data_IF_095164936635
#
_entry.id   IF_095164936635
#
_cell.length_a   1.000
_cell.length_b   1.000
_cell.length_c   1.000
_cell.angle_alpha   90.00
_cell.angle_beta   90.00
_cell.angle_gamma   90.00
#
_symmetry.space_group_name_H-M   'P 1'
#
loop_
_entity.id
_entity.type
_entity.pdbx_description
1 polymer ?
#
# COMPACT_ATOMS: atom_id res chain seq x y z
N UNK A 1 27.17 7.42 -38.63
CA UNK A 1 25.92 8.29 -37.52
C UNK A 1 25.74 7.15 -36.54
N UNK A 2 26.57 7.33 -35.71
CA UNK A 2 26.44 6.81 -34.10
C UNK A 2 25.13 7.69 -33.44
N UNK A 3 24.43 7.98 -33.16
CA UNK A 3 23.82 8.64 -32.45
C UNK A 3 24.03 7.88 -30.96
N UNK A 4 24.63 9.16 -30.56
CA UNK A 4 24.70 9.46 -28.80
C UNK A 4 23.65 9.45 -28.02
N UNK A 5 23.18 8.29 -27.65
CA UNK A 5 21.87 8.33 -26.65
C UNK A 5 22.67 9.22 -25.57
N UNK A 6 21.75 10.39 -25.29
CA UNK A 6 22.14 11.21 -24.08
C UNK A 6 20.86 10.66 -22.32
N UNK A 7 21.95 10.69 -21.99
CA UNK A 7 21.54 10.15 -20.41
C UNK A 7 20.00 10.56 -20.20
N UNK A 8 19.19 9.41 -19.58
CA UNK A 8 17.84 9.87 -19.26
C UNK A 8 18.04 11.18 -18.58
N UNK A 9 16.87 12.43 -18.03
CA UNK A 9 17.22 12.84 -16.91
C UNK A 9 16.06 12.44 -15.81
N UNK A 10 16.07 11.25 -15.92
CA UNK A 10 15.81 9.82 -14.53
C UNK A 10 16.95 9.92 -13.28
N UNK A 11 18.27 10.70 -14.13
CA UNK A 11 19.77 10.00 -13.03
C UNK A 11 20.11 11.04 -11.82
N UNK A 12 19.22 11.89 -11.76
CA UNK A 12 19.30 13.14 -10.51
C UNK A 12 18.76 12.41 -9.22
N UNK A 13 18.41 11.23 -9.58
CA UNK A 13 17.62 10.82 -8.23
C UNK A 13 18.24 9.61 -7.52
N UNK A 14 19.31 9.26 -8.49
CA UNK A 14 20.12 7.81 -7.76
C UNK A 14 21.57 8.20 -6.84
N UNK A 15 21.86 9.69 -8.02
CA UNK A 15 22.58 10.07 -6.55
C UNK A 15 22.43 10.40 -5.05
N UNK A 16 20.89 10.95 -5.04
CA UNK A 16 20.19 11.46 -4.02
C UNK A 16 20.02 10.48 -2.73
N UNK A 17 19.96 9.47 -3.01
CA UNK A 17 19.61 8.75 -2.30
C UNK A 17 20.87 7.41 -1.32
N UNK A 18 22.30 8.01 -2.14
CA UNK A 18 23.52 7.70 -2.04
C UNK A 18 23.95 8.61 -0.60
N UNK A 19 23.21 10.00 -0.81
CA UNK A 19 23.52 11.36 -0.24
C UNK A 19 22.50 11.12 1.69
N UNK A 20 21.65 10.68 1.12
CA UNK A 20 20.56 10.73 2.17
C UNK A 20 20.31 9.50 2.90
N UNK A 21 21.73 8.89 3.22
CA UNK A 21 21.97 7.58 4.35
C UNK A 21 22.24 8.33 5.99
N UNK A 22 21.30 9.02 6.48
CA UNK A 22 21.01 9.30 7.54
C UNK A 22 19.51 10.00 8.09
N UNK A 23 18.56 8.85 8.63
CA UNK A 23 18.14 9.52 9.75
C UNK A 23 16.47 8.64 9.50
N UNK A 24 16.46 7.39 10.12
CA UNK A 24 15.81 6.91 11.09
C UNK A 24 15.16 7.83 11.93
N UNK A 25 13.54 7.36 12.12
CA UNK A 25 13.75 7.60 13.37
C UNK A 25 12.66 8.90 13.43
N UNK A 26 10.90 8.88 13.07
CA UNK A 26 10.21 9.59 14.40
C UNK A 26 9.78 10.75 14.00
N UNK A 27 8.15 11.22 14.45
CA UNK A 27 7.56 12.96 14.51
C UNK A 27 7.35 13.20 12.95
N UNK A 28 5.53 12.89 13.06
CA UNK A 28 4.60 13.38 13.77
C UNK A 28 5.13 14.76 14.61
N UNK A 29 5.56 15.68 14.41
CA UNK A 29 4.76 17.03 14.52
C UNK A 29 4.19 17.55 14.10
N UNK A 30 2.82 18.34 14.05
CA UNK A 30 2.13 18.61 13.21
C UNK A 30 2.13 20.73 13.47
N UNK A 31 2.22 21.04 12.00
CA UNK A 31 1.35 22.03 12.29
C UNK A 31 1.55 23.20 13.87
N UNK A 32 2.76 23.95 13.76
CA UNK A 32 2.96 25.57 14.23
C UNK A 32 3.59 26.28 13.33
N UNK A 33 3.40 26.73 12.37
CA UNK A 33 3.79 27.81 11.94
C UNK A 33 2.68 28.97 11.88
N UNK A 34 2.20 28.69 12.98
CA UNK A 34 1.42 30.27 13.11
C UNK A 34 1.89 30.86 14.19
N UNK A 35 2.42 32.14 13.88
CA UNK A 35 2.64 33.23 14.95
C UNK A 35 4.51 33.40 15.59
N UNK A 36 5.06 33.82 15.55
CA UNK A 36 6.12 34.24 16.31
C UNK A 36 5.91 35.04 17.63
N UNK A 37 7.10 35.48 18.25
CA UNK A 37 8.18 35.36 19.09
C UNK A 37 7.96 36.16 20.09
N UNK A 38 8.22 34.97 21.57
CA UNK A 38 8.42 35.38 22.98
C UNK A 38 9.49 34.60 23.84
N UNK A 39 10.23 35.22 24.67
CA UNK A 39 10.93 35.02 25.49
C UNK A 39 11.38 33.53 25.82
N UNK A 40 12.94 34.05 25.71
CA UNK A 40 14.10 33.71 26.71
C UNK A 40 13.87 32.47 27.58
N UNK A 41 14.87 31.24 27.49
CA UNK A 41 15.15 30.75 29.06
C UNK A 41 15.49 29.27 29.25
N UNK A 42 16.24 28.76 29.81
CA UNK A 42 16.36 27.62 30.48
C UNK A 42 16.66 26.36 29.71
N UNK A 43 17.99 25.91 29.61
CA UNK A 43 18.23 25.01 29.77
C UNK A 43 18.53 24.05 31.24
N UNK A 44 17.84 22.88 31.10
CA UNK A 44 17.45 22.33 32.90
C UNK A 44 17.25 20.75 32.46
N UNK A 45 18.38 20.46 32.67
CA UNK A 45 18.52 18.43 33.31
C UNK A 45 17.49 17.74 33.03
N UNK A 46 16.78 17.06 32.64
CA UNK A 46 16.05 15.44 32.76
C UNK A 46 16.95 14.79 33.70
N UNK A 47 16.29 14.74 35.37
CA UNK A 47 16.41 13.58 35.93
C UNK A 47 15.22 13.20 36.75
N UNK A 48 15.35 11.44 36.78
CA UNK A 48 14.01 11.01 36.76
C UNK A 48 13.42 11.00 38.64
N UNK A 49 11.99 11.26 38.44
CA UNK A 49 11.62 10.04 39.14
C UNK A 49 9.90 9.79 39.08
N UNK A 50 8.79 8.81 39.90
CA UNK A 50 7.58 9.33 39.97
C UNK A 50 6.79 8.86 40.97
N UNK A 51 6.35 9.80 41.46
CA UNK A 51 5.19 9.32 42.68
C UNK A 51 3.56 9.87 42.91
N UNK A 52 2.63 9.08 43.06
CA UNK A 52 1.49 9.64 42.89
C UNK A 52 0.54 10.03 44.10
N UNK A 53 0.10 11.11 43.81
CA UNK A 53 -0.77 12.00 44.53
C UNK A 53 -2.38 12.48 43.77
N UNK A 54 -3.50 12.31 44.00
CA UNK A 54 -3.98 11.85 45.17
C UNK A 54 -5.51 12.92 45.12
N UNK A 55 -6.58 13.29 44.88
CA UNK A 55 -7.43 13.61 45.21
C UNK A 55 -8.38 14.92 45.22
N UNK A 56 -9.21 15.15 44.80
CA UNK A 56 -10.35 15.75 45.12
C UNK A 56 -10.20 17.70 45.23
N UNK A 57 -11.31 18.39 44.34
CA UNK A 57 -12.22 19.47 44.91
C UNK A 57 -13.04 20.01 43.72
N UNK A 58 -14.30 19.30 43.68
CA UNK A 58 -15.45 19.68 44.00
C UNK A 58 -15.82 21.30 42.88
N UNK A 59 -17.07 21.04 42.41
CA UNK A 59 -17.96 21.93 41.81
C UNK A 59 -18.23 22.82 42.35
N UNK A 60 -18.94 23.96 41.97
CA UNK A 60 -20.11 24.51 42.33
C UNK A 60 -21.55 24.99 41.60
N UNK A 61 -22.19 25.04 41.64
CA UNK A 61 -23.38 24.28 41.45
C UNK A 61 -24.68 25.57 41.50
N UNK A 62 -25.62 25.88 41.05
CA UNK A 62 -27.30 26.66 40.80
C UNK A 62 -27.01 27.61 40.07
N UNK A 63 -27.77 28.03 39.33
CA UNK A 63 -29.73 27.35 39.30
C UNK A 63 -30.79 27.77 38.07
N UNK A 64 -31.20 27.30 37.34
CA UNK A 64 -32.89 27.09 38.17
C UNK A 64 -33.60 26.18 37.44
N UNK A 65 -34.45 25.49 38.32
CA UNK A 65 -35.88 24.43 38.38
C UNK A 65 -36.98 25.86 37.84
N UNK A 66 -38.08 25.16 37.63
CA UNK A 66 -39.20 24.25 37.88
C UNK A 66 -40.19 24.88 36.59
N UNK A 67 -41.08 24.27 36.07
CA UNK A 67 -42.68 23.52 35.70
C UNK A 67 -42.87 22.81 34.65
N UNK A 68 -43.62 22.05 34.97
CA UNK A 68 -44.72 21.31 35.66
C UNK A 68 -45.22 19.91 34.57
N UNK A 69 -45.18 19.10 35.66
CA UNK A 69 -46.04 18.03 35.76
C UNK A 69 -47.27 18.14 34.95
N UNK A 70 -47.89 17.25 34.14
CA UNK A 70 -49.21 16.48 34.38
C UNK A 70 -49.72 16.87 32.83
N UNK A 71 -50.11 15.69 32.31
CA UNK A 71 -51.03 15.18 30.88
C UNK A 71 -50.70 14.00 30.52
N UNK A 72 -51.74 13.36 30.95
CA UNK A 72 -51.63 11.84 30.23
C UNK A 72 -52.34 11.88 28.37
N UNK A 73 -51.28 11.52 27.94
CA UNK A 73 -52.22 11.75 26.65
C UNK A 73 -51.23 10.23 25.71
N UNK A 74 -52.45 9.31 25.52
CA UNK A 74 -52.64 7.93 24.54
C UNK A 74 -52.23 8.75 22.98
N UNK A 75 -51.72 7.76 21.87
CA UNK A 75 -51.44 7.35 20.98
C UNK A 75 -50.90 8.59 20.22
N UNK A 76 -49.89 8.54 19.75
CA UNK A 76 -49.88 7.91 17.99
C UNK A 76 -48.07 7.58 17.79
N UNK A 77 -48.23 6.25 17.60
CA UNK A 77 -46.97 5.31 17.24
C UNK A 77 -46.95 6.41 15.68
N UNK A 78 -45.68 6.72 15.64
CA UNK A 78 -45.40 7.86 14.60
C UNK A 78 -44.22 6.47 13.79
N UNK A 79 -44.77 5.59 13.56
CA UNK A 79 -44.26 4.65 12.26
C UNK A 79 -43.06 5.59 11.04
N UNK A 80 -41.91 5.78 11.87
CA UNK A 80 -40.81 6.18 10.51
C UNK A 80 -40.73 5.61 9.62
N UNK A 81 -41.20 5.55 8.49
CA UNK A 81 -41.04 4.65 7.58
C UNK A 81 -39.15 4.73 7.10
N UNK A 82 -38.54 3.71 7.28
CA UNK A 82 -37.32 3.39 7.19
C UNK A 82 -37.64 3.20 5.80
N UNK A 83 -37.60 4.06 4.83
CA UNK A 83 -37.03 3.89 3.71
C UNK A 83 -35.75 3.59 3.65
N UNK A 84 -35.89 2.48 2.98
CA UNK A 84 -34.87 1.54 2.56
C UNK A 84 -34.49 2.06 1.07
N UNK A 85 -33.11 2.51 1.20
CA UNK A 85 -32.19 3.36 0.36
C UNK A 85 -32.00 2.02 -0.77
N UNK A 86 -32.20 2.56 -2.09
CA UNK A 86 -32.66 1.96 -3.01
C UNK A 86 -31.20 1.00 -2.88
N UNK A 87 -30.66 -0.32 -3.43
CA UNK A 87 -29.29 -0.62 -3.35
C UNK A 87 -28.17 -0.20 -4.18
N UNK A 88 -27.69 0.68 -4.43
CA UNK A 88 -26.01 1.48 -4.86
C UNK A 88 -25.95 0.44 -5.82
N UNK A 89 -26.68 0.66 -7.02
CA UNK A 89 -25.85 0.06 -8.19
C UNK A 89 -24.40 -0.18 -8.14
N UNK A 90 -24.01 -1.82 -7.87
CA UNK A 90 -22.33 -1.73 -7.93
C UNK A 90 -22.14 -1.33 -9.25
N UNK A 91 -21.15 -0.34 -8.99
CA UNK A 91 -20.74 0.38 -10.46
C UNK A 91 -19.86 -0.74 -11.39
N UNK A 92 -20.05 -0.60 -12.69
CA UNK A 92 -19.55 -2.17 -13.47
C UNK A 92 -18.19 -2.32 -12.95
N UNK A 93 -17.72 -3.34 -12.75
CA UNK A 93 -16.42 -3.64 -12.92
C UNK A 93 -15.56 -2.79 -13.87
N UNK A 94 -14.48 -2.31 -13.29
CA UNK A 94 -13.12 -1.66 -14.32
C UNK A 94 -12.97 -2.62 -15.22
N UNK A 95 -12.36 -1.44 -16.58
CA UNK A 95 -12.16 -2.63 -17.64
C UNK A 95 -10.97 -3.28 -17.15
N UNK A 96 -10.36 -4.39 -18.10
CA UNK A 96 -9.48 -5.39 -17.57
C UNK A 96 -8.34 -4.38 -18.12
N UNK A 97 -7.81 -3.79 -18.71
CA UNK A 97 -6.92 -3.21 -19.27
C UNK A 97 -6.98 -1.67 -18.21
N UNK A 98 -8.01 -0.99 -17.82
CA UNK A 98 -7.61 0.06 -16.86
C UNK A 98 -7.21 -0.18 -16.00
N UNK A 99 -7.72 -1.86 -15.28
CA UNK A 99 -7.27 -2.42 -14.37
C UNK A 99 -5.71 -2.64 -14.25
N UNK A 100 -5.18 -2.98 -15.13
CA UNK A 100 -3.84 -3.14 -15.11
C UNK A 100 -2.89 -2.35 -14.88
N UNK A 101 -3.40 -1.20 -16.06
CA UNK A 101 -2.94 -0.29 -15.97
C UNK A 101 -2.62 0.52 -14.54
N UNK A 102 -3.61 0.57 -13.68
CA UNK A 102 -4.07 1.14 -12.01
C UNK A 102 -3.16 0.24 -11.43
N UNK A 103 -2.76 -0.91 -11.72
CA UNK A 103 -1.92 -2.05 -10.68
C UNK A 103 -0.63 -1.24 -11.34
N UNK A 104 0.07 -0.96 -12.68
CA UNK A 104 0.98 -0.49 -13.02
C UNK A 104 1.84 0.62 -12.82
N UNK A 105 0.67 1.49 -12.58
CA UNK A 105 0.58 3.38 -11.71
C UNK A 105 1.14 2.61 -10.56
N UNK A 106 0.46 2.11 -9.67
CA UNK A 106 0.82 1.98 -8.16
C UNK A 106 2.29 1.28 -8.20
N UNK A 107 2.83 0.33 -8.73
CA UNK A 107 3.89 0.10 -8.83
C UNK A 107 4.81 0.93 -9.60
N UNK A 108 4.58 1.43 -10.41
CA UNK A 108 5.44 2.70 -10.49
C UNK A 108 5.39 3.96 -9.55
N UNK A 109 4.08 4.21 -8.77
CA UNK A 109 4.71 5.35 -7.83
C UNK A 109 5.16 5.13 -6.87
N UNK A 110 4.92 3.35 -5.95
CA UNK A 110 5.70 3.15 -4.96
C UNK A 110 7.27 2.76 -4.84
N UNK A 111 7.15 1.90 -6.59
CA UNK A 111 8.55 1.19 -6.58
C UNK A 111 9.73 1.71 -8.21
N UNK A 112 8.94 2.79 -8.34
CA UNK A 112 9.41 3.13 -10.14
C UNK A 112 10.21 1.89 -10.84
N UNK A 113 8.91 1.10 -10.72
CA UNK A 113 8.88 0.12 -11.59
C UNK A 113 9.35 0.42 -13.29
N UNK A 114 8.26 0.96 -14.13
CA UNK A 114 9.02 1.54 -14.93
C UNK A 114 9.88 2.38 -15.44
N UNK A 115 10.52 2.95 -14.90
CA UNK A 115 12.04 3.95 -14.81
C UNK A 115 13.06 2.94 -15.00
N UNK A 116 12.77 1.77 -13.58
CA UNK A 116 13.98 1.26 -13.59
C UNK A 116 14.00 0.40 -14.77
N UNK A 117 12.88 -0.27 -15.62
CA UNK A 117 13.00 -1.45 -16.65
C UNK A 117 13.41 -0.19 -17.89
N UNK A 118 13.15 0.87 -18.39
CA UNK A 118 13.67 1.75 -19.06
C UNK A 118 15.26 2.34 -19.06
N UNK A 119 15.44 2.00 -17.86
CA UNK A 119 17.29 2.23 -17.89
C UNK A 119 18.42 1.36 -18.12
N UNK A 120 19.20 2.27 -18.83
CA UNK A 120 20.33 1.18 -19.20
C UNK A 120 21.20 0.98 -18.30
N UNK A 121 21.06 -0.13 -17.38
CA UNK A 121 22.17 -0.40 -16.70
C UNK A 121 23.87 -0.93 -16.48
N UNK A 122 23.78 -0.73 -18.71
CA UNK A 122 25.00 -1.20 -18.89
C UNK A 122 26.05 -0.72 -18.36
N UNK A 123 26.06 0.90 -18.19
CA UNK A 123 26.84 1.65 -17.68
C UNK A 123 27.42 1.64 -15.85
N UNK A 124 26.60 0.98 -14.83
CA UNK A 124 26.64 0.77 -13.83
C UNK A 124 27.31 -0.15 -13.05
N UNK A 125 28.01 0.01 -12.56
CA UNK A 125 28.70 -1.67 -11.44
C UNK A 125 27.56 -2.29 -10.65
N UNK A 126 27.76 -3.32 -10.43
CA UNK A 126 26.82 -4.37 -9.51
C UNK A 126 26.14 -4.06 -8.22
N UNK A 127 27.53 -2.47 -7.59
CA UNK A 127 27.35 -2.08 -6.61
C UNK A 127 26.43 -0.91 -6.37
N UNK A 128 26.68 -0.49 -7.65
CA UNK A 128 25.46 0.81 -7.66
C UNK A 128 23.77 0.24 -8.05
N UNK A 129 23.64 -0.81 -9.14
CA UNK A 129 22.95 -1.59 -9.42
C UNK A 129 22.04 -2.46 -7.78
N UNK A 130 23.15 -2.67 -7.21
CA UNK A 130 22.42 -3.50 -6.08
C UNK A 130 22.45 -2.19 -4.38
N UNK A 131 22.53 -1.03 -5.34
CA UNK A 131 22.04 -0.47 -4.22
C UNK A 131 20.21 0.54 -4.10
N UNK A 132 20.56 0.95 -5.67
CA UNK A 132 19.15 0.97 -6.35
C UNK A 132 17.98 0.19 -6.56
N UNK A 133 18.48 -1.25 -6.72
CA UNK A 133 17.10 -2.47 -6.53
C UNK A 133 16.43 -2.63 -5.50
N UNK A 134 17.42 -2.60 -4.65
CA UNK A 134 16.52 -2.93 -3.09
C UNK A 134 15.84 -1.88 -2.49
N UNK A 135 15.72 -0.71 -3.32
CA UNK A 135 14.74 0.60 -3.26
C UNK A 135 13.33 0.14 -4.20
N UNK A 136 13.51 -0.15 -5.27
CA UNK A 136 12.80 -0.39 -6.58
C UNK A 136 11.67 -1.94 -5.90
N UNK A 137 12.97 -2.64 -5.35
CA UNK A 137 12.02 -3.90 -5.19
C UNK A 137 11.30 -3.71 -3.86
N UNK A 138 12.02 -3.02 -3.06
CA UNK A 138 10.77 -2.66 -1.76
C UNK A 138 8.95 -2.14 -1.57
N UNK A 139 9.34 -1.31 -2.69
CA UNK A 139 8.31 -0.79 -2.98
C UNK A 139 7.26 -1.83 -4.04
N UNK A 140 7.81 -2.49 -5.11
CA UNK A 140 7.01 -2.95 -5.67
C UNK A 140 6.44 -4.12 -4.65
N UNK A 141 7.19 -4.66 -3.66
CA UNK A 141 6.78 -5.78 -2.62
C UNK A 141 6.04 -4.83 -1.77
N UNK A 142 5.97 -3.74 -1.27
CA UNK A 142 5.06 -2.88 -0.53
C UNK A 142 3.32 -3.30 -1.59
N UNK A 143 3.18 -3.04 -2.63
CA UNK A 143 2.17 -2.90 -3.43
C UNK A 143 1.79 -3.94 -3.36
N UNK A 144 2.57 -5.29 -3.51
CA UNK A 144 1.53 -6.75 -3.78
C UNK A 144 1.44 -7.19 -2.40
N UNK A 145 1.95 -6.93 -1.46
CA UNK A 145 1.53 -7.24 -0.13
C UNK A 145 0.08 -6.66 0.40
N UNK A 146 -0.23 -5.31 -0.13
CA UNK A 146 -1.58 -4.52 -0.18
C UNK A 146 -2.52 -4.77 -0.72
N UNK A 147 -2.05 -5.04 -1.99
CA UNK A 147 -3.28 -5.54 -3.26
C UNK A 147 -3.33 -6.93 -3.62
N UNK A 148 -2.09 -7.72 -3.08
CA UNK A 148 -3.00 -9.11 -3.60
C UNK A 148 -2.43 -9.93 -2.20
N UNK A 149 -3.36 -10.73 -2.37
CA UNK A 149 -2.59 -12.17 -1.56
C UNK A 149 -2.44 -13.58 -2.63
N UNK A 150 -1.26 -13.71 -2.33
CA UNK A 150 -0.90 -14.61 -3.31
C UNK A 150 -0.20 -15.75 -2.60
N UNK A 151 -0.75 -16.86 -2.72
CA UNK A 151 -0.80 -18.47 -2.55
C UNK A 151 0.15 -19.53 -3.26
N UNK A 152 0.89 -20.13 -2.68
CA UNK A 152 0.94 -21.49 -3.70
C UNK A 152 -0.08 -22.24 -4.48
N UNK A 153 0.13 -22.55 -5.18
CA UNK A 153 -0.44 -23.60 -6.39
C UNK A 153 -0.37 -24.93 -5.74
N UNK A 154 0.75 -25.51 -5.56
CA UNK A 154 1.06 -26.64 -5.37
C UNK A 154 1.52 -26.25 -3.50
N UNK A 155 1.12 -27.18 -2.83
CA UNK A 155 1.61 -27.16 -1.29
C UNK A 155 2.77 -27.97 -1.43
N UNK A 156 3.95 -27.75 -0.31
CA UNK A 156 5.23 -27.97 -0.57
C UNK A 156 6.25 -26.37 -0.85
N UNK A 157 7.70 -27.36 -0.36
CA UNK A 157 8.93 -26.21 -0.18
C UNK A 157 9.27 -27.01 -1.75
N UNK A 158 10.15 -25.79 -2.08
CA UNK A 158 11.25 -26.32 -3.54
C UNK A 158 11.89 -27.73 -2.94
N UNK A 159 12.23 -28.31 -4.12
CA UNK A 159 12.49 -29.91 -3.81
C UNK A 159 11.54 -30.94 -3.24
N UNK A 160 10.74 -30.64 -2.54
CA UNK A 160 10.03 -31.68 -2.46
C UNK A 160 9.82 -32.72 -2.99
N UNK A 161 9.34 -33.85 -2.86
CA UNK A 161 8.47 -34.63 -3.71
C UNK A 161 7.15 -34.57 -3.73
N UNK A 162 6.23 -34.50 -4.97
CA UNK A 162 4.65 -34.11 -5.10
C UNK A 162 4.57 -34.84 -5.86
N UNK A 163 3.44 -35.47 -6.08
CA UNK A 163 2.47 -36.57 -6.46
C UNK A 163 1.58 -35.36 -7.59
N UNK A 164 1.74 -35.19 -8.97
CA UNK A 164 0.66 -34.95 -9.93
C UNK A 164 -0.45 -35.56 -9.98
N UNK A 165 -1.43 -35.90 -9.69
CA UNK A 165 -2.42 -36.57 -9.90
C UNK A 165 -2.87 -36.25 -11.31
N UNK A 166 -4.13 -37.65 -11.99
CA UNK A 166 -4.58 -37.68 -13.18
C UNK A 166 -6.03 -36.33 -12.75
N UNK A 167 -5.83 -35.55 -14.33
CA UNK A 167 -6.44 -34.48 -14.52
C UNK A 167 -5.82 -33.26 -13.67
N UNK A 168 -5.16 -33.03 -13.55
CA UNK A 168 -4.58 -31.44 -13.29
C UNK A 168 -5.07 -31.06 -14.23
N UNK A 169 -4.71 -29.62 -13.99
CA UNK A 169 -4.95 -28.20 -14.78
C UNK A 169 -3.64 -27.98 -15.22
N UNK A 170 -3.74 -27.79 -16.38
CA UNK A 170 -1.79 -27.74 -17.49
C UNK A 170 -1.86 -26.41 -17.47
N UNK A 171 -2.89 -25.11 -16.89
CA UNK A 171 -2.44 -23.96 -16.49
C UNK A 171 -2.15 -24.02 -15.33
N UNK A 172 -2.29 -24.40 -14.61
CA UNK A 172 -1.76 -24.33 -12.95
C UNK A 172 -1.10 -25.21 -12.98
N UNK A 173 -0.32 -26.32 -13.29
CA UNK A 173 0.61 -27.12 -13.32
C UNK A 173 1.75 -27.06 -14.63
N UNK A 174 2.87 -27.27 -14.50
CA UNK A 174 3.63 -27.50 -15.27
C UNK A 174 4.36 -28.78 -15.38
N UNK A 175 4.26 -29.82 -15.99
CA UNK A 175 4.99 -30.98 -15.76
C UNK A 175 6.06 -31.03 -16.51
N UNK A 176 7.26 -31.20 -16.29
CA UNK A 176 8.79 -31.32 -17.05
C UNK A 176 9.67 -32.51 -16.82
N UNK A 177 10.64 -33.10 -18.27
CA UNK A 177 11.61 -34.07 -17.68
C UNK A 177 11.18 -35.28 -18.51
N UNK A 178 11.54 -36.22 -18.41
CA UNK A 178 10.78 -37.33 -19.11
C UNK A 178 9.86 -37.78 -19.05
N UNK A 179 8.64 -37.04 -19.44
CA UNK A 179 7.35 -37.46 -18.98
C UNK A 179 6.55 -38.73 -20.06
N UNK A 180 6.38 -39.37 -19.30
CA UNK A 180 6.30 -41.00 -19.96
C UNK A 180 5.23 -41.17 -19.18
N UNK A 181 4.24 -42.21 -20.18
CA UNK A 181 2.98 -42.54 -19.30
C UNK A 181 1.69 -41.98 -19.23
N UNK A 182 0.75 -41.97 -18.00
CA UNK A 182 -0.28 -41.36 -18.05
C UNK A 182 -0.19 -40.87 -16.34
N UNK A 183 -0.71 -40.25 -15.71
CA UNK A 183 -0.73 -39.65 -14.54
C UNK A 183 -1.32 -40.82 -13.75
N UNK A 184 -0.62 -40.95 -12.13
CA UNK A 184 -0.22 -39.99 -11.14
C UNK A 184 1.33 -39.55 -11.59
N UNK A 185 1.83 -38.76 -12.31
CA UNK A 185 3.31 -38.59 -11.68
C UNK A 185 3.77 -37.98 -10.79
N UNK A 186 5.00 -38.63 -10.51
CA UNK A 186 5.81 -38.39 -9.69
C UNK A 186 6.88 -37.53 -9.65
N UNK A 187 7.51 -36.40 -9.18
CA UNK A 187 8.46 -35.60 -9.39
C UNK A 187 8.91 -34.41 -8.22
N UNK A 188 9.61 -33.84 -8.16
CA UNK A 188 10.41 -33.05 -7.32
C UNK A 188 9.91 -31.73 -7.51
N UNK A 189 9.24 -31.13 -6.79
CA UNK A 189 8.67 -29.59 -7.35
C UNK A 189 9.44 -28.53 -7.10
N UNK A 190 9.88 -27.92 -8.23
CA UNK A 190 11.13 -27.26 -8.92
C UNK A 190 10.22 -25.63 -7.91
N UNK A 191 9.37 -25.44 -8.24
CA UNK A 191 8.34 -23.96 -8.22
C UNK A 191 7.04 -24.46 -7.53
N UNK A 192 6.76 -23.90 -6.46
CA UNK A 192 5.06 -24.16 -6.11
C UNK A 192 3.85 -23.11 -6.76
N UNK A 193 4.36 -22.63 -7.52
CA UNK A 193 3.69 -21.54 -8.99
C UNK A 193 2.85 -20.47 -7.74
N UNK A 194 2.27 -19.34 -8.29
CA UNK A 194 1.61 -18.39 -7.78
C UNK A 194 0.26 -18.23 -8.07
N UNK A 195 -0.81 -18.34 -7.23
CA UNK A 195 -1.98 -17.55 -7.24
C UNK A 195 -2.66 -16.44 -6.27
N UNK A 196 -3.55 -15.76 -7.07
CA UNK A 196 -3.70 -14.52 -6.45
C UNK A 196 -4.73 -15.32 -5.71
N UNK A 197 -5.24 -15.09 -4.56
CA UNK A 197 -6.11 -15.78 -3.80
C UNK A 197 -7.38 -14.78 -3.51
N UNK A 198 -6.81 -13.15 -3.66
CA UNK A 198 -7.28 -12.16 -3.59
C UNK A 198 -6.63 -11.24 -4.01
N UNK A 199 -7.20 -9.95 -4.76
CA UNK A 199 -7.14 -8.79 -5.19
C UNK A 199 -7.85 -7.80 -5.32
N UNK A 200 -7.37 -6.91 -4.81
CA UNK A 200 -7.87 -5.56 -4.40
C UNK A 200 -7.24 -4.28 -5.28
N UNK A 201 -8.02 -3.74 -5.83
CA UNK A 201 -7.63 -2.21 -6.47
C UNK A 201 -8.05 -0.98 -5.50
N UNK A 202 -7.84 -0.24 -5.21
CA UNK A 202 -8.28 1.21 -4.88
C UNK A 202 -9.78 1.66 -6.31
N UNK A 203 -10.74 2.15 -5.65
CA UNK A 203 -11.61 2.77 -6.46
C UNK A 203 -11.23 3.27 -6.72
N UNK A 204 -11.16 3.48 -8.49
CA UNK A 204 -10.85 4.66 -9.27
C UNK A 204 -11.97 6.31 -8.80
N UNK A 205 -11.62 6.99 -8.53
CA UNK A 205 -12.36 8.27 -8.00
C UNK A 205 -12.35 9.65 -9.38
N UNK A 206 -12.96 9.43 -9.86
CA UNK A 206 -13.43 10.35 -11.03
C UNK A 206 -12.66 9.56 -12.84
N UNK A 207 -13.20 10.70 -13.51
CA UNK A 207 -12.96 10.15 -14.63
C UNK A 207 -11.24 10.41 -15.35
N UNK A 208 -10.17 10.18 -14.55
CA UNK A 208 -8.86 9.67 -15.06
C UNK A 208 -8.64 8.91 -16.33
N UNK A 209 -7.69 9.63 -17.01
CA UNK A 209 -6.98 8.84 -18.11
C UNK A 209 -6.05 7.59 -17.67
N UNK A 210 -6.74 6.97 -17.82
CA UNK A 210 -5.68 5.46 -16.83
C UNK A 210 -4.60 4.69 -17.86
N UNK A 211 -4.65 5.47 -19.01
CA UNK A 211 -2.93 5.68 -19.72
C UNK A 211 -1.94 6.64 -19.38
N UNK A 212 -2.13 7.55 -18.43
CA UNK A 212 -0.90 8.26 -17.39
C UNK A 212 -0.99 7.54 -16.38
N UNK A 213 0.62 6.50 -16.52
CA UNK A 213 1.25 5.63 -14.85
C UNK A 213 1.66 7.04 -14.26
N UNK A 214 2.61 7.88 -14.41
CA UNK A 214 3.00 8.99 -13.76
C UNK A 214 2.98 10.35 -14.62
N UNK A 215 2.42 11.41 -13.71
CA UNK A 215 2.84 12.76 -14.33
C UNK A 215 4.40 13.24 -14.58
N UNK A 216 4.12 14.36 -15.49
CA UNK A 216 5.21 14.81 -16.21
C UNK A 216 5.85 15.72 -14.77
N UNK A 217 6.73 15.86 -14.29
CA UNK A 217 7.37 16.97 -13.24
C UNK A 217 8.23 17.91 -13.95
N UNK A 218 7.26 19.09 -13.77
CA UNK A 218 8.34 20.45 -13.93
C UNK A 218 8.79 21.44 -13.33
N UNK A 219 9.67 21.74 -12.99
CA UNK A 219 10.27 23.01 -12.31
C UNK A 219 10.06 23.90 -12.85
N UNK A 220 9.36 25.01 -11.79
CA UNK A 220 9.41 26.77 -12.53
C UNK A 220 11.01 27.43 -12.39
N UNK A 221 10.99 28.05 -13.40
CA UNK A 221 12.57 28.89 -12.91
C UNK A 221 12.21 30.37 -12.52
#
# INVERSE_FOLDING_TARGET
MTTERSPSPALRWIGALVAGGGLGGAAAYALTQVLGPASSGLTGAWQANPVATGAIVAAPLLAALVAAVSGGGSARASQGAATVAPPRSAAPPPDRGEAALHLLALMQQEGRLVDFLEEDLGPYSDTQIGSAVRTVHSGCRAVFKERLDLAPILPGAEGATVTVERGFDPAAVRVTGNVRGEPPYQGVLRHPGWRSAAFRLPDTTGDRDHTILAPAEVEVL
#
